data_IF_705470270851
#
_entry.id   IF_705470270851
#
_cell.length_a   1.000
_cell.length_b   1.000
_cell.length_c   1.000
_cell.angle_alpha   90.00
_cell.angle_beta   90.00
_cell.angle_gamma   90.00
#
_symmetry.space_group_name_H-M   'P 1'
#
loop_
_entity.id
_entity.type
_entity.pdbx_description
1 polymer ?
#
# COMPACT_ATOMS: atom_id res chain seq x y z
N UNK A 1 6.21 -14.32 3.00
CA UNK A 1 6.79 -15.04 2.46
C UNK A 1 6.66 -15.55 1.26
N UNK A 2 6.35 -14.83 -0.24
CA UNK A 2 5.63 -15.73 -1.22
C UNK A 2 6.97 -16.18 -2.00
N UNK A 3 6.75 -17.43 -2.41
CA UNK A 3 7.74 -18.11 -3.51
C UNK A 3 7.26 -17.77 -4.94
N UNK A 4 8.49 -17.23 -5.39
CA UNK A 4 8.31 -17.01 -6.98
C UNK A 4 8.29 -18.60 -7.37
N UNK A 5 7.16 -19.02 -8.41
CA UNK A 5 7.59 -20.38 -9.15
C UNK A 5 8.14 -19.62 -10.45
N UNK A 6 9.53 -19.68 -10.68
CA UNK A 6 10.20 -19.28 -12.41
C UNK A 6 8.86 -20.01 -13.10
N UNK A 7 7.91 -19.42 -14.07
CA UNK A 7 7.70 -19.98 -15.31
C UNK A 7 9.00 -20.36 -16.10
N UNK A 8 9.57 -21.76 -15.95
CA UNK A 8 10.70 -22.24 -17.04
C UNK A 8 10.31 -22.62 -18.23
N UNK A 9 10.67 -21.75 -19.44
CA UNK A 9 10.44 -21.64 -20.90
C UNK A 9 10.59 -22.92 -21.57
N UNK A 10 11.38 -24.09 -20.68
CA UNK A 10 11.76 -25.28 -21.56
C UNK A 10 10.79 -26.36 -20.85
N UNK A 11 9.44 -25.45 -20.17
CA UNK A 11 8.81 -26.85 -19.93
C UNK A 11 7.90 -27.47 -21.13
N UNK A 12 7.91 -26.87 -22.00
CA UNK A 12 6.80 -26.95 -23.27
C UNK A 12 7.62 -27.84 -24.53
N UNK A 13 8.67 -28.16 -24.35
CA UNK A 13 9.49 -28.81 -25.67
C UNK A 13 10.13 -30.21 -25.11
N UNK A 14 9.22 -30.98 -24.54
CA UNK A 14 9.44 -32.24 -23.59
C UNK A 14 8.67 -33.26 -23.74
N UNK A 15 7.18 -33.16 -24.23
CA UNK A 15 6.27 -33.65 -24.50
C UNK A 15 6.08 -34.50 -25.75
N UNK A 16 6.52 -34.36 -26.77
CA UNK A 16 6.64 -34.75 -28.19
C UNK A 16 7.28 -35.45 -28.75
N UNK A 17 8.47 -35.80 -28.06
CA UNK A 17 9.44 -37.00 -28.66
C UNK A 17 9.87 -37.96 -27.43
N UNK A 18 9.17 -38.64 -27.03
CA UNK A 18 9.36 -40.31 -26.92
C UNK A 18 8.40 -41.50 -27.33
N UNK A 19 8.90 -41.97 -28.54
CA UNK A 19 8.06 -42.80 -29.42
C UNK A 19 9.08 -42.88 -30.36
N UNK A 20 10.34 -43.93 -29.70
CA UNK A 20 11.59 -45.06 -30.16
C UNK A 20 10.31 -46.02 -29.91
N UNK A 21 10.00 -46.47 -31.38
CA UNK A 21 9.14 -47.73 -31.51
C UNK A 21 8.03 -48.15 -32.69
N UNK A 22 8.83 -48.56 -33.93
CA UNK A 22 7.99 -48.88 -34.85
C UNK A 22 6.93 -47.97 -35.73
N UNK A 23 7.11 -46.65 -36.16
CA UNK A 23 7.21 -46.12 -37.22
C UNK A 23 7.41 -46.34 -38.62
N UNK A 24 6.86 -47.45 -39.96
CA UNK A 24 7.15 -47.46 -40.54
C UNK A 24 7.03 -46.01 -41.66
N UNK A 25 8.13 -45.86 -42.40
CA UNK A 25 8.13 -45.21 -43.05
C UNK A 25 6.91 -45.33 -44.71
N UNK A 26 6.13 -44.61 -44.27
CA UNK A 26 4.78 -44.73 -45.24
C UNK A 26 5.29 -44.04 -46.92
N UNK A 27 6.27 -44.70 -47.21
CA UNK A 27 6.85 -44.76 -48.42
C UNK A 27 7.41 -45.96 -48.62
N UNK A 28 6.73 -46.86 -49.16
CA UNK A 28 7.80 -48.59 -49.58
C UNK A 28 8.24 -47.49 -51.01
N UNK A 29 9.47 -47.59 -50.69
CA UNK A 29 10.40 -48.14 -52.08
C UNK A 29 9.60 -49.03 -53.11
N UNK A 30 8.63 -48.97 -53.93
CA UNK A 30 8.44 -50.40 -54.95
C UNK A 30 9.32 -50.51 -55.76
N UNK A 31 9.81 -51.49 -55.27
CA UNK A 31 11.42 -52.01 -56.11
C UNK A 31 10.50 -52.50 -58.03
N UNK A 32 10.48 -50.90 -58.44
CA UNK A 32 9.85 -51.38 -60.31
C UNK A 32 10.91 -52.34 -60.78
N UNK A 33 12.03 -53.03 -60.36
CA UNK A 33 12.59 -54.40 -61.43
C UNK A 33 11.85 -55.45 -61.70
N UNK A 34 10.81 -55.47 -61.06
CA UNK A 34 9.86 -56.79 -60.95
C UNK A 34 8.44 -56.60 -61.98
N UNK A 35 8.04 -55.69 -62.37
CA UNK A 35 7.17 -55.51 -62.53
C UNK A 35 6.76 -55.39 -64.47
N UNK A 36 7.99 -55.00 -65.10
CA UNK A 36 8.35 -54.87 -66.34
C UNK A 36 8.29 -56.47 -67.11
N UNK A 37 7.21 -57.14 -67.39
CA UNK A 37 6.74 -58.45 -67.82
C UNK A 37 5.60 -59.00 -67.95
N UNK A 38 4.35 -58.14 -67.54
CA UNK A 38 3.10 -58.89 -68.84
C UNK A 38 2.50 -57.79 -69.07
N UNK A 39 2.29 -57.67 -70.02
CA UNK A 39 0.85 -57.14 -70.50
C UNK A 39 0.81 -55.64 -71.19
N UNK A 40 1.13 -55.81 -72.67
CA UNK A 40 0.83 -54.67 -73.90
C UNK A 40 -0.81 -54.36 -73.46
N UNK A 41 -1.36 -53.68 -72.71
CA UNK A 41 -2.58 -52.97 -73.11
C UNK A 41 -2.06 -51.53 -73.68
N UNK A 42 -3.18 -50.77 -74.40
CA UNK A 42 -3.33 -49.52 -74.35
C UNK A 42 -3.34 -48.62 -73.40
N UNK A 43 -3.17 -47.84 -73.08
CA UNK A 43 -3.38 -46.44 -71.92
C UNK A 43 -3.84 -45.08 -73.09
N UNK A 44 -4.30 -45.13 -73.80
CA UNK A 44 -4.83 -43.60 -73.88
C UNK A 44 -5.79 -43.24 -73.37
N UNK A 45 -6.14 -43.54 -72.09
CA UNK A 45 -6.92 -42.98 -71.35
C UNK A 45 -5.53 -41.88 -69.99
N UNK A 46 -4.55 -42.78 -70.08
CA UNK A 46 -3.47 -41.92 -69.21
C UNK A 46 -3.00 -40.61 -69.48
N UNK A 47 -2.73 -40.57 -71.10
CA UNK A 47 -2.24 -39.08 -71.55
C UNK A 47 -3.24 -38.14 -70.99
N UNK A 48 -4.51 -38.43 -70.67
CA UNK A 48 -5.20 -37.57 -70.38
C UNK A 48 -5.41 -36.95 -69.11
N UNK A 49 -4.62 -37.41 -67.71
CA UNK A 49 -4.22 -37.39 -66.59
C UNK A 49 -2.85 -37.24 -65.63
N UNK A 50 -2.11 -36.89 -66.79
CA UNK A 50 -0.64 -35.97 -66.92
C UNK A 50 -1.06 -34.80 -66.46
N UNK A 51 -0.70 -34.81 -64.86
CA UNK A 51 -0.49 -33.34 -64.36
C UNK A 51 0.96 -33.13 -65.01
N UNK A 52 1.11 -32.06 -64.94
CA UNK A 52 2.51 -31.39 -65.85
C UNK A 52 3.38 -31.55 -64.66
N UNK A 53 4.23 -31.48 -64.56
CA UNK A 53 5.08 -30.73 -63.75
C UNK A 53 5.32 -29.09 -62.96
N UNK A 54 5.17 -28.59 -63.66
CA UNK A 54 4.52 -27.31 -63.79
C UNK A 54 3.66 -26.86 -62.55
N UNK A 55 2.54 -27.87 -63.09
CA UNK A 55 1.28 -27.65 -61.86
C UNK A 55 1.70 -28.05 -60.74
N UNK A 56 2.83 -28.87 -60.40
CA UNK A 56 3.24 -29.32 -58.94
C UNK A 56 3.66 -28.37 -58.28
N UNK A 57 5.18 -27.92 -59.33
CA UNK A 57 6.20 -26.74 -59.11
C UNK A 57 4.83 -25.29 -58.63
N UNK A 58 4.02 -24.67 -59.40
CA UNK A 58 2.59 -24.00 -58.87
C UNK A 58 2.39 -24.35 -57.84
N UNK A 59 1.64 -25.42 -57.17
CA UNK A 59 1.33 -25.90 -56.29
C UNK A 59 2.14 -25.91 -54.60
N UNK A 60 3.19 -26.39 -55.11
CA UNK A 60 4.20 -25.80 -54.23
C UNK A 60 4.52 -24.58 -53.77
N UNK A 61 4.53 -23.91 -54.47
CA UNK A 61 5.21 -22.05 -54.36
C UNK A 61 3.98 -21.58 -53.48
N UNK A 62 2.45 -21.85 -54.07
CA UNK A 62 0.90 -21.38 -53.89
C UNK A 62 0.92 -22.12 -52.36
N UNK A 63 1.22 -23.32 -51.74
CA UNK A 63 1.62 -23.77 -50.54
C UNK A 63 2.35 -22.58 -49.67
N UNK A 64 3.84 -22.75 -50.23
CA UNK A 64 4.81 -22.30 -49.36
C UNK A 64 4.35 -20.69 -49.19
N UNK A 65 3.90 -19.94 -50.17
CA UNK A 65 3.60 -18.69 -50.17
C UNK A 65 2.56 -18.50 -49.09
N UNK A 66 1.34 -19.12 -49.34
CA UNK A 66 0.32 -19.25 -48.29
C UNK A 66 0.78 -19.44 -46.80
N UNK A 67 1.49 -20.68 -46.24
CA UNK A 67 2.16 -20.60 -45.20
C UNK A 67 3.30 -19.72 -44.90
N UNK A 68 3.24 -18.84 -45.62
CA UNK A 68 4.69 -17.94 -45.28
C UNK A 68 3.56 -16.38 -45.10
N UNK A 69 2.44 -15.93 -45.86
CA UNK A 69 1.57 -15.46 -45.36
C UNK A 69 1.00 -15.28 -43.79
N UNK A 70 0.56 -16.71 -43.91
CA UNK A 70 -0.28 -17.12 -42.46
C UNK A 70 0.68 -16.97 -41.42
N UNK A 71 1.86 -17.53 -41.34
CA UNK A 71 2.49 -17.20 -40.51
C UNK A 71 2.99 -15.48 -40.13
N UNK A 72 3.45 -15.28 -40.89
CA UNK A 72 3.55 -13.60 -41.20
C UNK A 72 2.30 -12.50 -40.52
N UNK A 73 1.09 -13.07 -40.72
CA UNK A 73 -0.05 -12.26 -40.00
C UNK A 73 -0.50 -13.09 -38.47
N UNK A 74 -0.01 -14.17 -38.58
CA UNK A 74 -0.16 -14.90 -36.83
C UNK A 74 0.86 -14.54 -36.03
N UNK A 75 1.95 -13.87 -37.04
CA UNK A 75 3.23 -13.43 -35.93
C UNK A 75 3.23 -12.39 -35.51
N UNK A 76 2.47 -11.27 -36.70
CA UNK A 76 1.94 -9.73 -36.41
C UNK A 76 0.83 -9.30 -35.06
N UNK A 77 -0.08 -10.63 -35.44
CA UNK A 77 -0.98 -10.65 -34.35
C UNK A 77 -0.79 -11.17 -32.88
N UNK A 78 0.21 -12.19 -32.90
CA UNK A 78 0.98 -12.50 -31.44
C UNK A 78 1.61 -11.26 -31.08
N UNK A 79 2.31 -10.81 -31.66
CA UNK A 79 3.17 -10.05 -31.01
C UNK A 79 2.14 -8.83 -30.48
N UNK A 80 1.23 -8.32 -31.11
CA UNK A 80 -0.06 -7.00 -30.98
C UNK A 80 -0.79 -7.68 -29.71
N UNK A 81 -0.94 -8.85 -29.36
CA UNK A 81 -1.47 -9.51 -28.29
C UNK A 81 -0.95 -9.63 -27.59
N UNK A 82 0.59 -9.36 -27.46
CA UNK A 82 1.42 -9.38 -26.23
C UNK A 82 1.99 -8.39 -25.76
N UNK A 83 1.72 -7.33 -26.82
CA UNK A 83 1.90 -6.31 -26.03
C UNK A 83 0.91 -5.42 -25.61
N UNK A 84 -0.48 -5.10 -25.96
CA UNK A 84 -1.82 -5.19 -25.18
C UNK A 84 -1.95 -6.03 -24.16
N UNK A 85 -1.29 -7.15 -23.77
CA UNK A 85 -1.41 -7.84 -22.43
C UNK A 85 -0.21 -7.13 -21.40
N UNK A 86 0.52 -6.73 -21.70
CA UNK A 86 1.59 -6.27 -21.14
C UNK A 86 1.39 -4.88 -21.23
N UNK A 87 1.01 -4.06 -21.98
CA UNK A 87 0.50 -2.47 -21.08
C UNK A 87 -0.54 -2.81 -20.12
N UNK A 88 -1.50 -3.36 -20.88
CA UNK A 88 -2.79 -3.80 -19.47
C UNK A 88 -2.02 -4.06 -18.12
N UNK A 89 -1.28 -5.31 -17.86
CA UNK A 89 -0.33 -5.48 -16.58
C UNK A 89 -0.15 -4.40 -15.68
N UNK A 90 0.97 -3.46 -17.16
CA UNK A 90 1.83 -2.82 -16.46
C UNK A 90 0.60 -1.25 -15.79
N UNK A 91 -0.23 -1.19 -16.39
CA UNK A 91 -1.35 0.16 -15.81
C UNK A 91 -1.69 -0.39 -15.00
N UNK A 92 -2.14 -1.80 -14.84
CA UNK A 92 -3.16 -1.95 -13.21
C UNK A 92 -2.11 -1.96 -12.45
N UNK A 93 -1.06 -2.59 -12.66
CA UNK A 93 0.40 -2.59 -11.43
C UNK A 93 0.77 -1.15 -10.94
N UNK A 94 0.89 -0.03 -12.01
CA UNK A 94 0.85 1.45 -11.59
C UNK A 94 -0.11 1.68 -10.75
N UNK A 95 -1.52 1.40 -11.47
CA UNK A 95 -2.85 1.76 -10.65
C UNK A 95 -2.71 1.12 -9.06
N UNK A 96 -2.29 0.31 -9.17
CA UNK A 96 -2.30 -0.68 -7.96
C UNK A 96 -1.10 0.19 -6.75
N UNK A 97 0.21 0.24 -7.34
CA UNK A 97 1.19 1.15 -7.01
C UNK A 97 0.55 2.35 -5.98
N UNK A 98 0.03 2.99 -6.87
CA UNK A 98 -0.56 4.70 -6.90
C UNK A 98 -1.47 4.13 -5.14
N UNK A 99 -2.10 3.48 -5.44
CA UNK A 99 -3.44 3.36 -4.22
C UNK A 99 -2.68 3.15 -3.35
N UNK A 100 -1.83 2.03 -3.36
CA UNK A 100 -0.73 1.75 -1.96
C UNK A 100 -0.17 2.91 -1.21
N UNK A 101 0.66 3.95 -1.71
CA UNK A 101 1.21 5.07 -1.69
C UNK A 101 0.33 6.18 -1.13
N UNK A 102 -0.79 6.20 -1.63
CA UNK A 102 -1.77 7.04 -1.15
C UNK A 102 -2.33 6.49 0.25
N UNK A 103 -2.81 4.91 0.30
CA UNK A 103 -3.26 4.84 1.72
C UNK A 103 -2.53 4.60 2.59
N UNK A 104 -1.08 4.72 2.58
CA UNK A 104 -0.09 4.98 3.65
C UNK A 104 -0.22 6.32 3.92
N UNK A 105 -0.06 7.04 3.04
CA UNK A 105 -0.21 9.01 3.56
C UNK A 105 -2.15 9.02 4.24
N UNK A 106 -2.68 8.36 3.82
CA UNK A 106 -3.91 8.52 4.20
C UNK A 106 -3.91 7.72 5.73
N UNK A 107 -3.81 6.44 5.62
CA UNK A 107 -3.05 6.22 6.96
C UNK A 107 -2.28 7.02 8.00
N UNK A 108 -1.63 7.49 7.50
CA UNK A 108 -0.49 8.28 8.25
C UNK A 108 -1.25 9.57 9.07
N UNK A 109 -1.77 10.18 8.08
CA UNK A 109 -2.50 11.43 8.62
C UNK A 109 -3.76 10.88 9.92
N UNK A 110 -3.88 9.44 9.08
CA UNK A 110 -5.79 9.26 10.09
C UNK A 110 -4.69 9.35 11.52
N UNK A 111 -3.12 8.40 11.92
CA UNK A 111 -2.94 7.97 12.76
C UNK A 111 -3.00 9.70 13.64
N UNK A 112 -2.11 10.74 12.97
CA UNK A 112 -1.64 11.77 13.54
C UNK A 112 -3.36 12.66 14.31
N UNK A 113 -4.32 12.46 13.53
CA UNK A 113 -5.72 13.22 13.76
C UNK A 113 -5.86 12.02 14.89
N UNK A 114 -5.93 10.77 14.91
CA UNK A 114 -6.32 10.48 16.32
C UNK A 114 -5.35 10.43 17.36
N UNK A 115 -4.48 10.76 17.35
CA UNK A 115 -3.08 11.42 18.18
C UNK A 115 -4.03 12.42 19.13
N UNK A 116 -3.89 13.22 18.60
CA UNK A 116 -4.38 15.14 18.28
C UNK A 116 -6.01 14.74 19.15
N UNK A 117 -6.89 13.73 18.66
CA UNK A 117 -7.59 13.49 19.39
C UNK A 117 -8.04 12.82 20.47
N UNK A 118 -6.98 11.99 21.03
CA UNK A 118 -6.74 11.55 22.47
C UNK A 118 -5.99 12.57 23.11
N UNK A 119 -4.91 13.26 22.28
CA UNK A 119 -4.25 14.62 23.48
C UNK A 119 -5.87 15.56 24.21
N UNK A 120 -7.01 15.52 23.51
CA UNK A 120 -7.79 16.40 23.51
C UNK A 120 -8.96 15.45 24.61
N UNK A 121 -9.22 14.69 24.71
CA UNK A 121 -9.63 13.81 25.56
C UNK A 121 -9.02 13.99 26.52
N UNK A 122 -7.82 13.67 26.91
CA UNK A 122 -6.47 13.40 27.80
C UNK A 122 -6.78 15.26 28.65
N UNK A 123 -6.68 16.56 28.12
CA UNK A 123 -7.21 17.36 28.37
C UNK A 123 -8.25 17.35 28.80
N UNK A 124 -9.55 17.51 28.38
CA UNK A 124 -10.76 17.39 29.07
C UNK A 124 -11.36 16.49 30.15
N UNK A 125 -10.16 15.40 30.33
CA UNK A 125 -10.26 14.54 31.78
C UNK A 125 -9.46 15.48 32.44
N UNK A 126 -8.33 16.11 32.30
CA UNK A 126 -7.34 16.92 33.30
C UNK A 126 -8.13 17.77 33.88
N UNK A 127 -9.16 18.61 33.41
CA UNK A 127 -10.31 19.75 33.66
C UNK A 127 -11.08 19.24 34.37
N UNK A 128 -11.39 18.12 34.16
CA UNK A 128 -12.71 17.66 34.87
C UNK A 128 -11.90 16.68 36.26
N UNK A 129 -11.28 16.33 36.12
CA UNK A 129 -10.54 15.91 37.47
C UNK A 129 -9.96 17.25 38.53
N UNK A 130 -9.57 18.53 37.60
CA UNK A 130 -9.30 19.67 38.35
C UNK A 130 -10.94 19.98 39.37
N UNK A 131 -11.76 19.87 38.89
CA UNK A 131 -12.70 20.43 39.10
C UNK A 131 -13.33 19.99 40.37
N UNK A 132 -13.33 18.21 40.24
CA UNK A 132 -13.62 17.53 40.75
C UNK A 132 -12.90 17.34 42.55
N UNK A 133 -11.55 18.00 42.13
CA UNK A 133 -10.23 18.49 43.19
C UNK A 133 -10.95 19.89 43.93
N UNK A 134 -11.35 21.02 43.21
CA UNK A 134 -12.03 21.99 43.80
C UNK A 134 -12.92 21.90 44.35
N UNK A 135 -14.23 20.91 44.10
CA UNK A 135 -15.23 20.99 44.63
C UNK A 135 -15.18 20.15 46.57
N UNK A 136 -14.11 19.61 46.31
CA UNK A 136 -13.75 18.91 47.41
C UNK A 136 -12.88 19.46 48.38
N UNK A 137 -11.86 20.45 47.71
CA UNK A 137 -11.23 21.32 47.98
C UNK A 137 -12.42 22.64 49.06
N UNK A 138 -13.44 22.97 48.63
CA UNK A 138 -14.14 23.91 48.58
C UNK A 138 -15.12 23.44 49.54
N UNK A 139 -15.31 21.98 49.73
CA UNK A 139 -16.62 21.24 50.89
C UNK A 139 -15.65 21.29 51.95
N UNK A 140 -14.09 21.00 51.77
CA UNK A 140 -13.01 21.40 52.82
C UNK A 140 -12.99 22.53 53.61
N UNK A 141 -13.31 23.72 52.77
CA UNK A 141 -13.05 24.89 53.92
C UNK A 141 -14.28 25.37 54.26
N UNK A 142 -15.31 25.22 53.74
CA UNK A 142 -17.07 25.20 53.99
C UNK A 142 -17.09 24.18 55.66
N UNK A 143 -16.64 23.18 56.02
CA UNK A 143 -16.71 22.46 57.15
C UNK A 143 -15.19 23.12 58.03
N UNK A 144 -14.55 23.93 57.63
CA UNK A 144 -13.56 24.41 58.68
C UNK A 144 -14.26 25.89 58.74
N UNK A 145 -14.65 26.59 58.34
CA UNK A 145 -15.46 27.58 58.13
C UNK A 145 -16.81 27.17 59.53
N UNK A 146 -17.45 26.42 59.33
CA UNK A 146 -19.09 25.89 60.07
C UNK A 146 -17.95 25.98 61.68
N UNK A 147 -16.73 25.09 61.58
CA UNK A 147 -15.97 25.38 63.27
C UNK A 147 -15.85 26.56 63.42
N UNK A 148 -15.31 27.30 62.75
CA UNK A 148 -14.92 28.89 63.30
C UNK A 148 -16.32 29.70 63.58
N UNK A 149 -17.28 29.54 63.00
CA UNK A 149 -18.41 29.96 63.13
C UNK A 149 -19.29 29.71 64.91
N UNK A 150 -18.80 28.35 65.00
CA UNK A 150 -19.20 27.81 66.65
C UNK A 150 -18.04 28.15 67.77
N UNK A 151 -17.16 28.49 66.78
CA UNK A 151 -15.80 28.47 67.72
C UNK A 151 -15.36 29.72 68.78
N UNK A 152 -15.28 29.56 69.59
CA UNK A 152 -14.97 31.52 70.35
C UNK A 152 -13.34 31.52 71.12
N UNK A 153 -13.19 30.00 70.94
CA UNK A 153 -11.57 30.06 72.23
C UNK A 153 -10.61 30.20 70.58
N UNK A 154 -9.79 31.50 70.93
CA UNK A 154 -8.37 31.38 69.83
C UNK A 154 -7.81 30.60 69.74
N UNK A 155 -7.64 29.45 70.58
CA UNK A 155 -6.65 28.20 70.37
C UNK A 155 -7.28 27.72 69.06
N UNK A 156 -8.39 27.63 68.70
CA UNK A 156 -8.93 26.71 68.01
C UNK A 156 -9.23 27.25 67.03
N UNK A 157 -9.63 28.74 66.81
CA UNK A 157 -9.19 29.91 65.40
C UNK A 157 -8.02 29.79 64.99
N UNK A 158 -6.72 29.55 65.74
CA UNK A 158 -5.17 29.59 65.47
C UNK A 158 -5.25 27.93 64.68
N UNK A 159 -5.65 27.15 64.87
CA UNK A 159 -5.34 25.42 64.51
C UNK A 159 -6.26 25.63 63.17
N UNK A 160 -7.76 26.33 62.98
CA UNK A 160 -8.52 26.12 62.00
C UNK A 160 -7.68 27.10 60.44
N UNK A 161 -7.08 28.07 61.08
CA UNK A 161 -6.46 29.08 60.24
C UNK A 161 -5.29 28.27 59.79
N UNK A 162 -4.19 27.30 60.23
CA UNK A 162 -3.60 26.75 60.02
C UNK A 162 -3.65 25.16 59.31
N UNK A 163 -5.29 24.93 59.30
CA UNK A 163 -6.13 23.91 58.24
C UNK A 163 -6.45 24.19 57.45
N UNK A 164 -6.80 25.28 57.06
CA UNK A 164 -7.35 26.15 55.51
C UNK A 164 -5.57 26.78 54.91
N UNK A 165 -5.08 26.67 55.83
CA UNK A 165 -3.32 27.13 54.74
C UNK A 165 -3.10 25.79 54.10
N UNK A 166 -3.00 24.82 54.83
CA UNK A 166 -2.67 23.98 54.79
C UNK A 166 -3.06 22.91 53.02
N UNK A 167 -4.75 23.21 53.45
CA UNK A 167 -5.90 22.21 52.66
C UNK A 167 -4.94 23.39 51.22
N UNK A 168 -5.16 24.87 51.52
CA UNK A 168 -5.15 25.77 50.57
C UNK A 168 -3.30 25.40 49.44
N UNK A 169 -2.81 24.78 49.94
CA UNK A 169 -1.47 24.06 49.85
C UNK A 169 -1.26 23.21 49.13
N UNK A 170 -1.90 22.35 49.76
CA UNK A 170 -2.10 21.04 49.26
C UNK A 170 -3.00 21.06 47.90
N UNK A 171 -3.83 21.75 47.90
CA UNK A 171 -4.86 21.90 46.74
C UNK A 171 -4.24 22.59 45.65
N UNK A 172 -3.13 23.67 45.97
CA UNK A 172 -2.76 24.27 45.15
C UNK A 172 -1.34 23.49 44.68
N UNK A 173 -0.80 23.04 45.08
CA UNK A 173 0.36 21.66 44.88
C UNK A 173 -0.26 20.93 43.80
N UNK A 174 -1.48 20.20 43.89
CA UNK A 174 -1.69 18.78 42.74
C UNK A 174 -2.17 19.40 41.95
N UNK A 175 -3.16 21.10 42.35
CA UNK A 175 -2.90 21.45 40.17
C UNK A 175 -1.88 21.56 39.14
N UNK A 176 -0.85 22.35 40.24
CA UNK A 176 0.46 22.70 39.90
C UNK A 176 1.46 21.15 39.02
N UNK A 177 1.16 20.19 39.92
CA UNK A 177 2.02 18.89 39.65
C UNK A 177 0.89 18.44 38.35
N UNK A 178 -0.35 18.72 38.51
CA UNK A 178 -1.03 17.59 37.47
C UNK A 178 -0.96 18.21 35.77
N UNK A 179 -0.87 19.81 36.00
CA UNK A 179 -0.93 20.29 34.85
C UNK A 179 0.89 20.45 34.40
N UNK A 180 1.71 20.24 35.18
CA UNK A 180 3.20 19.79 34.74
C UNK A 180 3.18 18.90 34.78
N UNK A 181 2.96 17.86 34.51
CA UNK A 181 2.57 16.61 34.06
C UNK A 181 1.79 16.29 32.73
N UNK A 182 0.85 17.30 32.34
CA UNK A 182 0.30 17.40 31.50
C UNK A 182 0.89 17.93 30.55
N UNK A 183 1.77 19.05 30.59
CA UNK A 183 2.47 20.23 29.75
C UNK A 183 3.76 18.97 29.25
N UNK A 184 3.98 18.23 29.80
CA UNK A 184 5.02 17.47 29.84
C UNK A 184 4.87 16.27 28.76
N UNK A 185 3.79 15.44 29.16
CA UNK A 185 3.05 14.45 28.13
C UNK A 185 2.73 15.39 26.54
N UNK A 186 2.14 16.99 26.74
CA UNK A 186 1.60 17.10 25.60
C UNK A 186 2.49 17.58 25.12
N UNK A 187 3.72 18.03 25.36
CA UNK A 187 4.95 18.41 24.43
C UNK A 187 6.08 17.17 23.87
N UNK A 188 6.02 16.17 24.93
CA UNK A 188 6.49 14.63 24.09
C UNK A 188 5.86 14.25 23.25
N UNK A 189 4.38 14.54 22.92
CA UNK A 189 3.31 13.63 22.31
C UNK A 189 3.62 14.65 20.58
N UNK A 190 3.63 15.69 20.88
CA UNK A 190 3.71 16.52 20.11
C UNK A 190 5.37 16.39 18.95
N UNK A 191 5.84 16.64 19.77
CA UNK A 191 7.73 15.99 19.00
C UNK A 191 7.70 14.74 18.72
N UNK A 192 7.06 13.62 19.09
CA UNK A 192 6.94 12.56 18.35
C UNK A 192 6.14 12.56 17.06
N UNK A 193 4.85 13.01 17.48
CA UNK A 193 4.34 13.22 15.78
C UNK A 193 4.65 14.20 15.22
N UNK A 194 5.64 15.17 14.83
CA UNK A 194 6.72 15.67 14.12
C UNK A 194 7.75 15.23 13.55
N UNK A 195 8.44 14.74 14.55
CA UNK A 195 9.59 13.78 14.17
C UNK A 195 8.66 12.08 13.30
N UNK A 196 8.09 11.99 13.48
CA UNK A 196 7.01 10.68 12.32
C UNK A 196 6.87 11.26 11.51
N UNK A 197 6.25 13.07 11.47
CA UNK A 197 5.79 13.15 9.94
C UNK A 197 7.26 13.42 9.06
N UNK A 198 8.16 14.31 9.75
CA UNK A 198 9.69 14.71 8.87
C UNK A 198 10.21 13.41 8.66
N UNK A 199 9.78 12.12 9.34
CA UNK A 199 10.25 10.97 8.61
C UNK A 199 9.93 10.29 7.70
N UNK A 200 8.52 9.91 7.98
CA UNK A 200 7.71 9.96 6.81
C UNK A 200 7.51 10.63 5.57
N UNK A 201 7.97 11.68 5.45
CA UNK A 201 8.47 12.89 3.93
C UNK A 201 9.27 12.21 3.95
N UNK A 202 10.45 11.87 4.53
CA UNK A 202 11.88 11.48 4.02
C UNK A 202 11.88 9.78 3.39
N UNK A 203 10.81 9.08 3.87
CA UNK A 203 10.13 7.88 3.18
C UNK A 203 10.33 8.04 2.11
N UNK A 204 9.84 8.93 1.50
CA UNK A 204 9.45 9.09 -0.12
C UNK A 204 10.85 9.23 -1.19
N UNK A 205 10.97 8.48 -1.71
CA UNK A 205 12.24 8.69 -2.71
C UNK A 205 11.58 7.95 -4.65
N UNK A 206 12.00 8.90 -4.82
CA UNK A 206 12.10 9.73 -6.72
C UNK A 206 13.12 8.11 -7.35
N UNK A 207 12.00 7.94 -8.21
CA UNK A 207 12.95 6.59 -9.23
C UNK A 207 14.73 7.28 -9.51
N UNK A 208 14.42 8.78 -9.48
CA UNK A 208 16.07 8.67 -10.00
C UNK A 208 17.29 8.26 -8.70
N UNK A 209 16.66 8.48 -7.35
CA UNK A 209 17.41 7.69 -6.41
C UNK A 209 17.54 6.66 -6.06
N UNK A 210 16.28 5.39 -6.73
CA UNK A 210 16.25 4.06 -6.58
C UNK A 210 14.81 3.68 -5.81
N UNK A 211 14.24 5.21 -5.59
CA UNK A 211 12.88 4.96 -4.85
C UNK A 211 11.35 4.11 -6.17
N UNK A 212 10.44 4.98 -5.44
CA UNK A 212 9.37 4.56 -6.29
C UNK A 212 8.22 5.42 -6.75
N UNK A 213 8.41 6.51 -6.38
CA UNK A 213 7.46 7.91 -6.60
C UNK A 213 8.00 8.58 -7.73
N UNK A 214 7.08 9.07 -8.38
CA UNK A 214 7.39 10.54 -8.83
C UNK A 214 7.48 11.99 -8.37
N UNK A 215 8.01 12.84 -8.87
CA UNK A 215 7.79 14.11 -8.45
C UNK A 215 6.51 14.98 -8.23
N UNK A 216 5.84 14.37 -8.92
CA UNK A 216 4.49 15.38 -8.54
C UNK A 216 3.53 14.53 -7.54
N UNK A 217 3.70 12.85 -7.72
CA UNK A 217 3.04 12.36 -6.43
C UNK A 217 3.54 12.86 -4.90
N UNK A 218 4.85 13.13 -4.78
CA UNK A 218 5.66 13.57 -4.08
C UNK A 218 5.05 14.70 -3.02
N UNK A 219 4.88 15.81 -4.34
CA UNK A 219 4.81 17.05 -3.69
C UNK A 219 3.33 17.47 -3.49
N UNK A 220 2.21 16.21 -4.13
CA UNK A 220 1.08 16.61 -3.31
C UNK A 220 0.99 15.82 -1.89
N UNK A 221 1.32 14.75 -2.05
CA UNK A 221 2.12 14.47 -0.15
C UNK A 221 2.39 14.81 0.10
N UNK A 222 3.16 15.52 0.62
CA UNK A 222 4.52 16.93 1.35
C UNK A 222 3.20 17.90 1.33
N UNK A 223 2.72 18.25 0.35
CA UNK A 223 2.01 19.66 0.52
C UNK A 223 0.85 18.90 1.78
N UNK A 224 -0.07 17.65 1.25
CA UNK A 224 -0.95 17.14 2.55
C UNK A 224 -0.06 17.06 3.53
N UNK A 225 1.07 16.42 3.80
CA UNK A 225 1.38 16.11 5.27
C UNK A 225 1.76 17.73 5.80
N UNK A 226 2.08 18.63 5.15
CA UNK A 226 2.69 19.60 6.13
C UNK A 226 1.34 20.45 6.50
N UNK A 227 0.00 20.52 5.82
CA UNK A 227 -1.33 20.98 6.16
C UNK A 227 -1.22 20.27 8.10
N UNK A 228 -0.72 18.60 7.72
CA UNK A 228 -1.00 18.08 9.42
C UNK A 228 -0.01 18.11 10.10
N UNK A 229 1.65 19.33 9.65
CA UNK A 229 2.26 19.13 10.39
C UNK A 229 1.68 20.70 11.31
N UNK A 230 0.62 21.72 10.26
CA UNK A 230 0.01 22.97 11.15
C UNK A 230 -0.34 22.74 11.67
N UNK A 231 -1.80 21.17 11.83
CA UNK A 231 -2.65 21.51 12.29
C UNK A 231 -2.29 21.03 13.65
N UNK A 232 -1.26 20.46 13.98
CA UNK A 232 -0.32 19.94 15.10
C UNK A 232 0.00 20.87 15.98
N UNK A 233 0.69 22.18 15.49
CA UNK A 233 0.50 23.35 16.09
C UNK A 233 -0.41 24.14 16.36
N UNK A 234 -1.40 24.27 15.56
CA UNK A 234 -2.66 25.14 15.75
C UNK A 234 -3.44 23.80 16.93
N UNK A 235 -3.12 23.14 17.43
CA UNK A 235 -3.43 22.28 18.55
C UNK A 235 -2.83 22.43 19.70
N UNK A 236 -1.32 22.67 19.60
CA UNK A 236 -0.89 23.21 20.68
C UNK A 236 -0.91 24.34 21.24
N UNK A 237 -0.80 25.74 20.32
CA UNK A 237 -1.15 26.46 20.29
C UNK A 237 -2.80 26.70 21.40
N UNK A 238 -3.93 25.72 20.72
CA UNK A 238 -4.77 26.04 21.14
C UNK A 238 -4.93 25.52 22.76
N UNK A 239 -4.38 24.28 22.97
CA UNK A 239 -4.36 23.48 24.48
C UNK A 239 -3.41 24.61 25.56
N UNK A 240 -2.36 25.17 25.22
CA UNK A 240 -1.57 26.32 25.45
C UNK A 240 -2.62 27.35 26.09
N UNK A 241 -3.07 27.84 24.98
CA UNK A 241 -3.37 28.75 26.05
C UNK A 241 -4.54 29.01 26.80
N UNK A 242 -5.54 27.54 26.67
CA UNK A 242 -6.60 27.35 27.40
C UNK A 242 -6.17 26.89 28.83
N UNK A 243 -4.18 26.70 29.15
CA UNK A 243 -4.19 26.02 29.93
C UNK A 243 -3.48 27.37 31.15
N UNK A 244 -3.03 28.45 30.32
CA UNK A 244 -2.59 29.89 30.51
C UNK A 244 -3.33 30.73 31.19
N UNK A 245 -5.19 30.31 31.19
CA UNK A 245 -5.69 31.39 31.56
C UNK A 245 -6.11 30.59 33.16
#
# INVERSE_FOLDING_TARGET
MFTYRKFDINSFHRDVYEDEGQGQTFLTEVNLAGIAKTSSQNYEFLESFFISPEYFIKLKQSIRLNFITYMENWTDEAIQRAHSIIAANLMNSTLTELMMHNERVVRHCKGINQTLADLKLQFDKLLTEHQLTFDEFQKGVEAMEAVVLRGNKSSVLVEQQAAVQKAKEGFMNEIRVSLRTFRRSLDDTLQLMRESNAMFIKSFKLFSDGGNFCPEEIDVFRKNLDKYSHKVDDSEGGIMSELEV
#
